data_IF_901955869642
#
_entry.id   IF_901955869642
#
_cell.length_a   1.000
_cell.length_b   1.000
_cell.length_c   1.000
_cell.angle_alpha   90.00
_cell.angle_beta   90.00
_cell.angle_gamma   90.00
#
_symmetry.space_group_name_H-M   'P 1'
#
loop_
_entity.id
_entity.type
_entity.pdbx_description
1 polymer ?
#
# COMPACT_ATOMS: atom_id res chain seq x y z
N UNK A 1 0.70 6.75 -3.29
CA UNK A 1 0.85 5.84 -4.26
C UNK A 1 0.84 4.68 -3.29
N UNK A 2 0.32 3.74 -3.49
CA UNK A 2 0.77 2.33 -2.42
C UNK A 2 1.09 1.04 -2.63
N UNK A 3 2.49 0.13 -2.86
CA UNK A 3 2.22 -1.02 -3.27
C UNK A 3 2.05 -2.19 -2.20
N UNK A 4 0.78 -2.88 -2.67
CA UNK A 4 -0.30 -3.42 -2.04
C UNK A 4 -0.61 -5.43 -2.65
N UNK A 5 -0.51 -5.98 -1.58
CA UNK A 5 -1.17 -7.32 -2.02
C UNK A 5 -2.88 -7.32 -1.85
N UNK A 6 -3.41 -8.76 -2.43
CA UNK A 6 -5.04 -8.96 -2.98
C UNK A 6 -5.51 -8.71 -1.72
N UNK A 7 -5.27 -8.93 -0.35
CA UNK A 7 -6.01 -8.58 0.65
C UNK A 7 -6.06 -6.81 1.03
N UNK A 8 -4.65 -6.23 0.79
CA UNK A 8 -5.03 -4.60 1.32
C UNK A 8 -5.78 -4.37 -0.13
N UNK A 9 -5.93 -4.59 -1.32
CA UNK A 9 -6.58 -4.40 -2.39
C UNK A 9 -8.05 -4.32 -1.73
N UNK A 10 -8.45 -5.03 -1.79
CA UNK A 10 -9.69 -5.67 -1.14
C UNK A 10 -10.45 -4.66 0.24
N UNK A 11 -9.38 -4.42 1.15
CA UNK A 11 -9.76 -3.60 2.05
C UNK A 11 -10.01 -2.03 1.62
N UNK A 12 -8.63 -1.50 0.56
CA UNK A 12 -9.06 -0.14 0.05
C UNK A 12 -10.50 -0.03 -0.75
N UNK A 13 -10.83 -1.35 -1.54
CA UNK A 13 -12.65 -1.50 -2.57
C UNK A 13 -13.18 -0.98 -1.51
N UNK A 14 -13.50 -1.63 -0.24
CA UNK A 14 -14.22 -1.93 1.05
C UNK A 14 -14.41 -0.35 1.68
N UNK A 15 -13.46 0.31 1.39
CA UNK A 15 -13.15 1.43 2.15
C UNK A 15 -13.88 2.91 1.04
N UNK A 16 -13.54 2.30 -0.04
CA UNK A 16 -14.66 3.01 -1.39
C UNK A 16 -16.13 2.41 -1.25
N UNK A 17 -16.46 1.44 -1.26
CA UNK A 17 -17.49 1.06 -0.94
C UNK A 17 -18.17 1.90 0.31
N UNK A 18 -17.78 1.63 1.54
CA UNK A 18 -18.19 2.40 2.55
C UNK A 18 -18.58 3.75 2.57
N UNK A 19 -17.68 4.63 1.51
CA UNK A 19 -17.30 6.06 1.92
C UNK A 19 -16.39 6.53 2.68
N UNK A 20 -15.85 6.04 3.23
CA UNK A 20 -14.82 6.17 3.94
C UNK A 20 -13.25 6.95 2.90
N UNK A 21 -13.59 6.60 1.77
CA UNK A 21 -12.73 7.31 0.66
C UNK A 21 -13.08 7.04 -0.71
N UNK A 22 -12.82 8.07 -1.13
CA UNK A 22 -13.60 8.99 -2.52
C UNK A 22 -13.56 7.57 -3.64
N UNK A 23 -11.90 7.18 -4.03
CA UNK A 23 -12.20 5.78 -5.16
C UNK A 23 -10.58 5.49 -4.76
N UNK A 24 -10.76 3.94 -5.50
CA UNK A 24 -9.75 3.14 -5.31
C UNK A 24 -9.45 2.89 -6.62
N UNK A 25 -8.57 3.29 -7.18
CA UNK A 25 -7.69 2.62 -8.76
C UNK A 25 -6.86 1.44 -8.29
N UNK A 26 -6.61 0.75 -8.85
CA UNK A 26 -5.67 -0.81 -8.84
C UNK A 26 -5.29 -0.61 -9.95
N UNK A 27 -3.74 -0.45 -10.18
CA UNK A 27 -2.74 -0.86 -11.31
C UNK A 27 -1.94 -2.23 -10.91
N UNK A 28 -2.30 -3.09 -11.77
CA UNK A 28 -1.39 -4.56 -11.70
C UNK A 28 -0.16 -4.60 -12.68
N UNK A 29 0.55 -4.70 -11.88
CA UNK A 29 2.27 -4.78 -12.06
C UNK A 29 3.28 -5.80 -11.93
N UNK A 30 3.84 -6.34 -12.94
CA UNK A 30 4.77 -7.14 -12.26
C UNK A 30 6.21 -6.27 -11.81
N UNK A 31 6.36 -6.45 -10.36
CA UNK A 31 7.32 -5.47 -10.08
C UNK A 31 8.19 -6.86 -9.19
N UNK A 32 9.59 -6.95 -9.99
CA UNK A 32 10.44 -7.82 -9.01
C UNK A 32 10.46 -7.27 -7.85
N UNK A 33 10.97 -8.53 -6.40
CA UNK A 33 11.02 -8.41 -5.63
C UNK A 33 12.56 -7.74 -5.28
N UNK A 34 12.30 -6.73 -5.77
CA UNK A 34 13.72 -5.82 -4.74
C UNK A 34 14.23 -5.29 -3.31
N UNK A 35 14.98 -5.40 -3.10
CA UNK A 35 15.85 -5.13 -1.70
C UNK A 35 14.51 -3.62 -1.35
N UNK A 36 14.21 -2.41 -1.78
CA UNK A 36 13.29 -1.46 -1.41
C UNK A 36 11.77 -2.08 -1.06
N UNK A 37 11.33 -3.24 -2.07
CA UNK A 37 10.18 -3.50 -2.00
C UNK A 37 10.06 -4.16 -0.75
N UNK A 38 11.29 -5.33 -0.47
CA UNK A 38 11.92 -6.21 1.24
C UNK A 38 11.28 -5.16 2.41
N UNK A 39 12.02 -3.75 1.99
CA UNK A 39 12.30 -2.78 3.36
C UNK A 39 11.25 -2.19 3.51
N UNK A 40 9.99 -2.57 1.86
CA UNK A 40 8.53 -1.50 2.50
C UNK A 40 7.97 -2.60 3.25
N UNK A 41 7.83 -3.90 2.82
CA UNK A 41 6.96 -4.95 3.03
C UNK A 41 7.74 -4.99 4.77
N UNK A 42 8.93 -4.99 5.08
CA UNK A 42 9.15 -5.29 6.57
C UNK A 42 8.34 -4.09 7.37
N UNK A 43 8.49 -2.73 6.78
CA UNK A 43 8.37 -1.79 7.63
C UNK A 43 6.58 -1.57 8.25
N UNK A 44 6.02 -1.95 7.23
CA UNK A 44 4.41 -2.05 7.08
C UNK A 44 3.97 -3.26 8.54
N UNK A 45 4.54 -4.53 7.72
CA UNK A 45 4.09 -5.86 8.72
C UNK A 45 4.73 -5.66 10.27
N UNK A 46 5.69 -4.53 10.41
CA UNK A 46 6.22 -4.44 12.08
C UNK A 46 5.48 -3.49 12.68
N UNK A 47 4.68 -2.39 11.73
CA UNK A 47 3.97 -1.24 12.20
C UNK A 47 2.85 -1.00 12.16
N UNK A 48 1.92 -1.57 10.99
CA UNK A 48 0.40 -2.25 11.19
C UNK A 48 -0.15 -3.52 10.93
N UNK A 49 -1.23 -3.55 11.56
CA UNK A 49 -2.68 -4.78 11.23
C UNK A 49 -3.10 -4.32 10.33
N UNK A 50 -3.21 -5.67 9.60
CA UNK A 50 -4.37 -5.44 7.96
C UNK A 50 -5.47 -5.76 8.77
N UNK A 51 -6.22 -4.09 8.08
CA UNK A 51 -7.89 -4.55 8.86
C UNK A 51 -8.73 -5.35 8.55
N UNK A 52 -9.63 -5.89 9.63
CA UNK A 52 -10.19 -6.39 9.24
C UNK A 52 -11.78 -6.21 8.18
N UNK A 53 -12.40 -6.75 7.52
CA UNK A 53 -14.19 -6.56 7.08
C UNK A 53 -14.68 -5.55 8.21
N UNK A 54 -14.53 -6.06 9.14
CA UNK A 54 -15.03 -5.24 10.16
C UNK A 54 -14.60 -3.63 9.98
N UNK A 55 -13.87 -3.26 9.93
CA UNK A 55 -13.30 -1.92 9.89
C UNK A 55 -14.27 -0.64 9.59
N UNK A 56 -13.95 0.58 10.68
CA UNK A 56 -14.94 1.28 11.03
C UNK A 56 -14.74 2.67 10.24
N UNK A 57 -13.54 2.55 9.74
CA UNK A 57 -12.47 3.73 9.21
C UNK A 57 -11.54 3.17 8.44
N UNK A 58 -10.70 4.18 7.74
CA UNK A 58 -9.75 4.03 6.71
C UNK A 58 -8.57 4.47 7.42
N UNK A 59 -8.01 4.07 7.38
CA UNK A 59 -6.68 4.51 8.39
C UNK A 59 -5.35 4.65 6.70
N UNK A 60 -5.07 5.96 6.80
CA UNK A 60 -3.96 6.23 5.71
C UNK A 60 -2.28 5.78 6.79
N UNK A 61 -1.50 5.12 6.37
CA UNK A 61 -0.62 3.96 7.17
C UNK A 61 0.30 5.39 6.82
N UNK A 62 1.13 5.41 7.72
CA UNK A 62 2.37 7.08 7.91
C UNK A 62 3.65 6.34 7.16
N UNK A 63 4.24 7.05 6.11
CA UNK A 63 5.44 6.10 5.81
C UNK A 63 6.59 7.57 6.26
N UNK A 64 7.57 7.24 7.16
CA UNK A 64 8.71 7.81 7.34
C UNK A 64 9.41 8.54 6.13
N UNK A 65 9.98 9.67 5.96
CA UNK A 65 11.07 10.27 4.52
C UNK A 65 12.15 9.02 4.02
N UNK A 66 12.05 8.23 5.28
CA UNK A 66 13.06 6.81 4.53
C UNK A 66 12.00 5.46 3.95
N UNK A 67 11.25 5.93 4.68
CA UNK A 67 9.98 4.46 3.81
C UNK A 67 9.63 4.85 2.32
N UNK A 68 9.08 6.32 2.45
CA UNK A 68 8.95 7.01 1.05
C UNK A 68 9.67 6.69 -0.01
N UNK A 69 10.98 6.80 0.65
CA UNK A 69 12.27 6.43 -0.14
C UNK A 69 12.30 5.41 -1.00
N UNK A 70 12.03 4.30 -0.10
CA UNK A 70 11.97 3.25 -0.51
C UNK A 70 11.19 3.07 -2.03
N UNK A 71 9.69 3.49 -1.24
CA UNK A 71 8.67 3.28 -2.61
C UNK A 71 9.12 4.40 -3.48
N UNK A 72 9.28 5.20 -3.50
CA UNK A 72 10.25 6.19 -4.73
C UNK A 72 10.96 5.43 -5.74
N UNK A 73 11.61 4.82 -4.81
CA UNK A 73 12.79 3.79 -5.60
C UNK A 73 12.51 2.81 -6.41
N UNK A 74 11.18 1.42 -6.17
CA UNK A 74 10.56 0.79 -6.45
C UNK A 74 9.75 1.28 -7.57
N UNK A 75 9.26 2.66 -7.45
CA UNK A 75 7.88 3.54 -8.85
C UNK A 75 9.01 3.59 -9.89
N UNK A 76 10.17 4.39 -9.44
CA UNK A 76 11.56 4.81 -10.05
C UNK A 76 12.25 3.13 -11.19
N UNK A 77 12.48 2.93 -10.63
CA UNK A 77 12.85 1.53 -10.70
C UNK A 77 12.22 0.43 -12.12
N UNK A 78 10.46 0.60 -11.65
CA UNK A 78 9.51 -0.15 -12.88
C UNK A 78 8.85 0.94 -13.49
N UNK A 79 9.70 2.28 -13.80
CA UNK A 79 9.36 3.07 -15.01
C UNK A 79 7.82 3.92 -14.55
N UNK A 80 7.53 3.79 -13.22
CA UNK A 80 5.93 4.17 -12.69
C UNK A 80 6.46 6.08 -12.16
N UNK A 81 5.43 6.63 -13.06
CA UNK A 81 5.45 8.08 -12.85
C UNK A 81 4.84 9.18 -13.20
#
# INVERSE_FOLDING_TARGET
MEISNMVQNGRAELAAERGFIKQVRILQLNIPHSPHVEAYENYINENYEMPTEQMDHFEEWQKPPKVQHEIDMVLRENHIG
#
